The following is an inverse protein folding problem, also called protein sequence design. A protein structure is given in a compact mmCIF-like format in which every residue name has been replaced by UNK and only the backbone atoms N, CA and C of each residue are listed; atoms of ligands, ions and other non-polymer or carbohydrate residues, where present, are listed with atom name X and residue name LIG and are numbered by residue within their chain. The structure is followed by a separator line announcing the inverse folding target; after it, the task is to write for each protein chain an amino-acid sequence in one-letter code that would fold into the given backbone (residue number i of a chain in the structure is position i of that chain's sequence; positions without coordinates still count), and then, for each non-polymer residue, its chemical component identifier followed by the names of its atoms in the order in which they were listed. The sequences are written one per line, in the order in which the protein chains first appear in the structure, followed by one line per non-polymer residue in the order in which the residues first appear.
data_IF_063689554327
#
_entry.id   IF_063689554327
#
_cell.length_a   1.000
_cell.length_b   1.000
_cell.length_c   1.000
_cell.angle_alpha   90.00
_cell.angle_beta   90.00
_cell.angle_gamma   90.00
#
_symmetry.space_group_name_H-M   'P 1'
#
loop_
_entity.id
_entity.type
_entity.pdbx_description
1 polymer ?
#
# COMPACT_ATOMS: atom_id res chain seq x y z
N UNK A 1 7.81 33.81 -37.96
CA UNK A 1 7.38 33.23 -36.58
C UNK A 1 5.99 32.91 -36.53
N UNK A 2 5.23 31.68 -36.50
CA UNK A 2 4.06 31.43 -36.79
C UNK A 2 3.60 31.43 -35.78
N UNK A 3 2.12 32.41 -36.18
CA UNK A 3 1.00 32.56 -34.78
C UNK A 3 0.16 31.07 -34.94
N UNK A 4 0.06 31.17 -33.10
CA UNK A 4 -0.72 29.94 -32.48
C UNK A 4 -2.26 29.99 -33.12
N UNK A 5 -2.77 29.38 -34.17
CA UNK A 5 -4.42 29.65 -33.64
C UNK A 5 -4.95 28.47 -32.60
N UNK A 6 -5.68 29.02 -32.24
CA UNK A 6 -6.76 28.11 -31.18
C UNK A 6 -7.91 27.85 -31.62
N UNK A 7 -7.70 26.51 -31.88
CA UNK A 7 -9.53 26.50 -32.13
C UNK A 7 -10.10 26.44 -31.09
N UNK A 8 -11.27 26.77 -30.67
CA UNK A 8 -12.51 27.02 -29.67
C UNK A 8 -13.10 25.17 -29.91
N UNK A 9 -12.56 24.57 -29.17
CA UNK A 9 -14.19 23.33 -29.08
C UNK A 9 -14.93 24.13 -28.40
N UNK A 10 -16.73 23.98 -28.99
CA UNK A 10 -17.64 23.76 -28.24
C UNK A 10 -17.99 23.17 -26.85
N UNK A 11 -17.90 23.70 -25.95
CA UNK A 11 -18.33 22.81 -24.67
C UNK A 11 -19.72 23.03 -24.85
N UNK A 12 -20.38 21.81 -24.99
CA UNK A 12 -21.65 21.07 -25.22
C UNK A 12 -22.27 20.69 -23.68
N UNK A 13 -22.48 22.19 -23.21
CA UNK A 13 -23.14 21.99 -21.36
C UNK A 13 -24.64 21.03 -21.67
N UNK A 14 -24.20 19.87 -20.57
CA UNK A 14 -25.24 18.98 -20.50
C UNK A 14 -25.51 19.57 -18.78
N UNK A 15 -25.97 20.26 -18.70
CA UNK A 15 -27.23 20.34 -17.70
C UNK A 15 -27.51 19.51 -17.15
N UNK A 16 -26.88 18.89 -16.03
CA UNK A 16 -27.77 17.69 -15.44
C UNK A 16 -28.78 18.62 -14.54
N UNK A 17 -30.23 17.73 -15.45
CA UNK A 17 -31.14 18.37 -14.69
C UNK A 17 -31.35 18.37 -13.14
N UNK A 18 -31.06 20.04 -12.83
CA UNK A 18 -31.53 19.83 -11.15
C UNK A 18 -33.08 19.36 -10.79
N UNK A 19 -32.94 17.86 -10.93
CA UNK A 19 -34.03 17.64 -9.92
C UNK A 19 -33.80 17.33 -8.82
N UNK A 20 -34.81 18.38 -7.91
CA UNK A 20 -35.30 17.43 -6.19
C UNK A 20 -34.69 17.91 -4.88
N UNK A 21 -33.88 18.92 -4.79
CA UNK A 21 -33.29 19.39 -3.51
C UNK A 21 -34.11 20.61 -2.79
N UNK A 22 -35.01 21.40 -3.86
CA UNK A 22 -35.64 22.68 -3.73
C UNK A 22 -36.95 22.14 -2.91
N UNK A 23 -37.61 20.63 -2.76
CA UNK A 23 -38.74 20.51 -2.28
C UNK A 23 -38.80 19.52 -0.92
N UNK A 24 -37.42 19.74 -0.32
CA UNK A 24 -37.33 18.98 1.20
C UNK A 24 -37.04 20.26 2.08
N UNK A 25 -38.16 21.04 2.49
CA UNK A 25 -38.50 21.84 3.56
C UNK A 25 -37.83 21.14 5.30
N UNK A 26 -37.15 21.74 5.36
CA UNK A 26 -36.37 21.37 6.43
C UNK A 26 -37.24 20.95 7.78
N UNK A 27 -38.38 20.82 8.03
CA UNK A 27 -39.45 21.01 8.94
C UNK A 27 -40.10 19.26 8.85
N UNK A 28 -39.51 18.57 7.89
CA UNK A 28 -40.01 17.30 8.02
C UNK A 28 -38.82 16.43 7.97
N UNK A 29 -37.63 16.07 8.99
CA UNK A 29 -36.91 16.08 9.33
C UNK A 29 -37.00 15.74 10.80
N UNK A 30 -38.18 14.71 11.67
CA UNK A 30 -38.06 14.57 12.84
C UNK A 30 -36.94 13.13 13.38
N UNK A 31 -35.68 14.07 13.93
CA UNK A 31 -34.64 13.43 14.17
C UNK A 31 -35.05 12.29 15.79
N UNK A 32 -36.31 12.30 16.22
CA UNK A 32 -36.75 11.33 17.30
C UNK A 32 -36.74 10.11 16.70
N UNK A 33 -37.28 9.37 15.34
CA UNK A 33 -36.94 8.62 14.64
C UNK A 33 -35.50 7.78 14.77
N UNK A 34 -34.80 8.64 14.58
CA UNK A 34 -32.96 7.57 14.43
C UNK A 34 -32.77 7.02 15.79
N UNK A 35 -33.42 7.58 16.81
CA UNK A 35 -33.08 6.82 17.82
C UNK A 35 -34.21 6.20 18.32
N UNK A 36 -35.11 5.51 17.62
CA UNK A 36 -36.16 4.93 18.38
C UNK A 36 -35.35 3.01 18.57
N UNK A 37 -35.23 2.29 19.26
CA UNK A 37 -34.74 1.16 19.79
C UNK A 37 -36.10 0.29 19.16
N UNK A 38 -35.71 -0.62 18.29
CA UNK A 38 -37.09 -1.50 18.09
C UNK A 38 -37.73 -2.70 19.40
N UNK A 39 -38.54 -2.13 19.90
CA UNK A 39 -39.46 -2.69 21.24
C UNK A 39 -39.21 -4.23 20.75
N UNK A 40 -38.47 -5.17 21.58
CA UNK A 40 -39.28 -6.67 21.46
C UNK A 40 -39.22 -6.44 22.98
N UNK A 41 -40.87 -7.44 22.93
CA UNK A 41 -41.31 -7.52 24.17
C UNK A 41 -41.26 -8.25 25.64
N UNK A 42 -41.77 -7.51 26.50
CA UNK A 42 -40.77 -7.96 28.12
C UNK A 42 -42.08 -9.06 29.01
N UNK A 43 -41.55 -9.83 29.83
CA UNK A 43 -41.01 -9.68 30.95
C UNK A 43 -40.30 -10.75 31.39
N UNK A 44 -39.62 -10.22 32.42
CA UNK A 44 -38.76 -11.74 33.71
C UNK A 44 -38.12 -10.77 34.51
N UNK A 45 -38.32 -10.88 36.00
CA UNK A 45 -37.55 -10.28 37.35
C UNK A 45 -36.16 -9.91 37.28
N UNK A 46 -35.79 -8.94 38.74
CA UNK A 46 -34.22 -8.52 38.44
C UNK A 46 -33.76 -9.18 39.91
N UNK A 47 -32.78 -9.29 39.99
CA UNK A 47 -31.03 -8.63 40.39
C UNK A 47 -29.91 -8.55 40.03
N UNK A 48 -28.74 -8.19 41.12
CA UNK A 48 -28.59 -6.89 41.39
C UNK A 48 -26.89 -6.20 40.61
N UNK A 49 -26.77 -5.19 40.54
CA UNK A 49 -25.91 -4.48 40.45
C UNK A 49 -24.10 -5.60 40.04
N UNK A 50 -23.69 -4.81 39.17
CA UNK A 50 -21.99 -4.34 38.46
C UNK A 50 -21.17 -3.60 37.69
N UNK A 51 -20.72 -2.66 38.21
CA UNK A 51 -19.67 -1.85 38.16
C UNK A 51 -19.19 -1.14 36.34
N UNK A 52 -19.33 -0.33 36.35
CA UNK A 52 -19.36 0.84 35.17
C UNK A 52 -17.42 0.52 35.05
N UNK A 53 -17.42 0.12 33.53
CA UNK A 53 -16.50 0.17 32.95
C UNK A 53 -16.72 1.59 31.74
N UNK A 54 -16.09 2.23 32.23
CA UNK A 54 -16.08 3.57 30.46
C UNK A 54 -15.10 2.77 29.96
N UNK A 55 -15.64 2.40 28.85
CA UNK A 55 -14.31 2.36 27.58
C UNK A 55 -13.91 3.54 26.88
N UNK A 56 -12.52 3.54 26.99
CA UNK A 56 -11.65 5.00 26.70
C UNK A 56 -11.84 4.69 25.37
N UNK A 57 -12.37 5.16 24.10
CA UNK A 57 -11.66 5.43 23.05
C UNK A 57 -10.93 4.91 22.35
N UNK A 58 -11.39 4.54 20.56
CA UNK A 58 -10.91 4.60 19.50
C UNK A 58 -9.47 4.70 19.21
N UNK A 59 -8.34 2.82 19.29
CA UNK A 59 -7.85 2.37 19.38
C UNK A 59 -7.42 2.35 17.32
N UNK A 60 -6.70 3.63 16.90
CA UNK A 60 -6.80 3.71 15.39
C UNK A 60 -5.65 2.59 14.79
N UNK A 61 -5.25 1.87 15.52
CA UNK A 61 -4.34 0.71 15.04
C UNK A 61 -4.76 -0.43 15.00
N UNK A 62 -6.13 -0.62 15.25
CA UNK A 62 -7.23 -2.30 14.93
C UNK A 62 -7.13 -2.44 13.63
N UNK A 63 -7.36 -1.66 12.99
CA UNK A 63 -8.09 -2.13 11.51
C UNK A 63 -7.63 -3.62 11.02
N UNK A 64 -8.30 -4.50 11.65
CA UNK A 64 -7.65 -5.97 10.25
C UNK A 64 -7.87 -5.72 9.11
N UNK A 65 -6.53 -5.25 8.49
CA UNK A 65 -6.38 -5.78 6.91
C UNK A 65 -6.87 -6.89 6.58
N UNK A 66 -8.08 -7.52 5.76
CA UNK A 66 -8.66 -8.43 5.60
C UNK A 66 -7.63 -9.84 4.95
N UNK A 67 -6.84 -8.90 4.86
CA UNK A 67 -5.58 -9.97 4.04
C UNK A 67 -4.40 -10.91 4.79
N UNK A 68 -4.77 -10.45 6.35
CA UNK A 68 -3.76 -11.43 7.43
C UNK A 68 -2.87 -10.87 7.71
N UNK A 69 -2.01 -10.17 6.61
CA UNK A 69 -0.42 -9.79 6.70
C UNK A 69 -0.80 -8.66 7.19
N UNK A 70 -0.21 -9.13 8.66
CA UNK A 70 0.68 -8.33 10.35
C UNK A 70 1.48 -7.18 9.99
N UNK A 71 1.78 -5.96 9.23
CA UNK A 71 2.69 -5.23 9.00
C UNK A 71 3.38 -4.21 10.11
N UNK A 72 3.86 -4.66 11.19
CA UNK A 72 4.58 -4.29 11.75
C UNK A 72 5.72 -2.95 11.20
N UNK A 73 5.81 -1.92 11.86
CA UNK A 73 6.65 -0.88 11.37
C UNK A 73 8.11 -1.41 12.37
N UNK A 74 9.13 -1.70 11.56
CA UNK A 74 9.93 -2.04 12.29
C UNK A 74 10.83 -0.71 12.63
N UNK A 75 11.06 -0.62 14.04
CA UNK A 75 11.77 -0.34 14.32
C UNK A 75 13.33 -0.14 15.22
N UNK A 76 13.91 -1.30 14.30
CA UNK A 76 14.97 -1.44 14.33
C UNK A 76 15.82 -1.70 13.24
N UNK A 77 16.34 -0.18 12.53
CA UNK A 77 17.12 0.19 11.38
C UNK A 77 17.93 -0.79 11.50
N UNK A 78 18.89 -1.20 12.55
CA UNK A 78 20.48 -1.50 12.59
C UNK A 78 20.33 -3.12 11.88
N UNK A 79 19.38 -3.75 11.82
CA UNK A 79 19.41 -5.53 11.51
C UNK A 79 19.12 -5.26 10.06
N UNK A 80 18.31 -4.33 9.52
CA UNK A 80 18.40 -4.42 7.92
C UNK A 80 19.06 -2.99 7.50
N UNK A 81 20.00 -3.17 7.94
CA UNK A 81 21.18 -1.79 7.47
C UNK A 81 22.27 -2.74 6.06
N UNK A 82 22.54 -4.15 5.89
CA UNK A 82 23.04 -4.89 5.13
C UNK A 82 21.82 -5.41 3.99
N UNK A 83 20.94 -5.29 4.26
CA UNK A 83 19.85 -5.48 3.15
C UNK A 83 19.72 -4.66 1.98
N UNK A 84 19.57 -5.46 0.78
CA UNK A 84 19.24 -4.63 -0.35
C UNK A 84 18.18 -3.95 -0.77
N UNK A 85 17.57 -2.66 -0.95
CA UNK A 85 16.71 -2.34 -1.01
C UNK A 85 16.26 -1.87 -2.57
N UNK A 86 15.29 -2.75 -2.82
CA UNK A 86 14.49 -2.69 -4.00
C UNK A 86 13.00 -1.67 -3.72
N UNK A 87 12.97 -1.25 -4.53
CA UNK A 87 11.23 -0.43 -5.20
C UNK A 87 10.93 -0.66 -6.56
N UNK A 88 9.91 -0.62 -6.46
CA UNK A 88 9.20 -0.93 -7.69
C UNK A 88 9.39 -0.83 -9.07
N UNK A 89 9.49 0.41 -9.07
CA UNK A 89 9.88 1.88 -9.86
C UNK A 89 11.96 0.90 -11.02
N UNK A 90 12.19 -0.10 -10.35
CA UNK A 90 13.04 -0.96 -10.59
C UNK A 90 12.65 -2.09 -11.33
N UNK A 91 11.77 -2.40 -11.79
CA UNK A 91 11.05 -3.75 -12.77
C UNK A 91 9.98 -2.88 -13.43
N UNK A 92 9.93 -1.36 -13.56
CA UNK A 92 8.26 -0.97 -14.44
C UNK A 92 9.26 -1.04 -15.72
N UNK A 93 8.07 -1.62 -16.76
CA UNK A 93 8.75 -1.72 -17.66
C UNK A 93 7.80 -0.33 -18.75
N UNK A 94 6.95 0.35 -18.39
CA UNK A 94 6.88 1.69 -18.75
C UNK A 94 7.32 2.76 -18.09
N UNK A 95 8.58 2.75 -17.62
CA UNK A 95 9.66 3.66 -17.26
C UNK A 95 11.27 2.98 -18.25
N UNK A 96 11.76 4.52 -18.59
CA UNK A 96 13.02 4.14 -18.89
C UNK A 96 13.90 4.11 -17.62
N UNK A 97 15.17 3.70 -18.41
CA UNK A 97 16.36 3.39 -17.34
C UNK A 97 17.05 4.97 -16.78
N UNK A 98 16.31 5.73 -17.04
CA UNK A 98 16.81 7.53 -16.56
C UNK A 98 15.95 7.39 -15.55
N UNK A 99 14.28 7.51 -15.61
CA UNK A 99 13.57 7.28 -14.94
C UNK A 99 13.82 6.63 -13.70
N UNK A 100 14.20 5.56 -13.47
CA UNK A 100 14.55 4.32 -12.69
C UNK A 100 14.46 3.02 -12.64
N UNK A 101 13.63 2.63 -13.84
CA UNK A 101 14.04 0.88 -14.58
C UNK A 101 15.56 0.77 -14.11
N UNK A 102 16.07 -0.47 -13.49
CA UNK A 102 16.91 -1.02 -13.48
C UNK A 102 17.54 -2.29 -14.39
N UNK A 103 16.42 -3.24 -14.70
CA UNK A 103 16.50 -4.00 -15.39
C UNK A 103 16.14 -4.16 -16.82
N UNK A 104 16.66 -4.89 -17.76
CA UNK A 104 16.45 -5.12 -19.03
C UNK A 104 14.90 -5.08 -19.32
N UNK A 105 14.37 -4.76 -20.71
CA UNK A 105 13.16 -4.15 -20.67
C UNK A 105 12.58 -5.32 -21.10
N UNK A 106 13.08 -6.51 -21.30
CA UNK A 106 12.69 -8.03 -21.24
C UNK A 106 12.22 -8.87 -20.23
N UNK A 107 12.65 -8.47 -19.07
CA UNK A 107 12.75 -8.72 -17.58
C UNK A 107 11.68 -7.78 -17.06
N UNK A 108 11.26 -6.78 -17.47
CA UNK A 108 10.71 -5.71 -16.57
C UNK A 108 9.15 -5.75 -16.71
N UNK A 109 8.38 -5.46 -15.58
CA UNK A 109 6.99 -6.14 -15.84
C UNK A 109 6.24 -4.78 -15.81
N UNK A 110 4.91 -5.26 -16.27
CA UNK A 110 4.14 -3.44 -16.22
C UNK A 110 3.23 -3.20 -14.91
N UNK A 111 3.27 -2.02 -14.55
CA UNK A 111 2.58 -1.54 -13.15
C UNK A 111 3.42 -2.59 -12.23
N UNK A 112 4.36 -2.58 -11.78
CA UNK A 112 4.63 -3.04 -10.88
C UNK A 112 4.16 -2.63 -9.56
N UNK A 113 3.84 -3.77 -7.98
CA UNK A 113 4.08 -2.85 -7.13
C UNK A 113 4.25 -3.56 -5.83
N UNK A 114 4.72 -3.28 -4.91
CA UNK A 114 6.04 -4.08 -3.71
C UNK A 114 5.53 -5.23 -3.32
N UNK A 115 3.94 -4.97 -3.03
CA UNK A 115 3.52 -6.38 -2.62
C UNK A 115 4.02 -7.37 -3.05
N UNK A 116 3.81 -7.61 -4.49
CA UNK A 116 4.31 -8.54 -5.49
C UNK A 116 5.59 -9.12 -5.36
N UNK A 117 6.73 -7.77 -4.75
CA UNK A 117 8.51 -8.27 -4.80
C UNK A 117 8.21 -8.79 -3.41
N UNK A 118 7.70 -8.59 -2.61
CA UNK A 118 7.35 -9.23 -1.39
C UNK A 118 7.19 -11.06 -1.46
N UNK A 119 6.03 -10.67 -2.34
CA UNK A 119 5.21 -12.47 -2.65
C UNK A 119 6.39 -13.40 -3.19
N UNK A 120 7.50 -12.95 -4.69
CA UNK A 120 8.21 -13.53 -5.09
C UNK A 120 9.48 -13.79 -3.81
N UNK A 121 9.79 -12.99 -3.58
CA UNK A 121 10.85 -13.68 -2.44
C UNK A 121 10.34 -14.32 -0.95
N UNK A 122 9.23 -13.95 -0.87
CA UNK A 122 8.59 -15.33 -0.19
C UNK A 122 8.81 -16.73 -1.10
N UNK A 123 8.49 -16.98 -2.01
CA UNK A 123 8.94 -17.89 -2.75
C UNK A 123 10.04 -18.25 -3.32
N UNK A 124 10.71 -17.81 -3.09
CA UNK A 124 12.54 -17.76 -3.14
C UNK A 124 13.31 -18.01 -1.44
N UNK A 125 11.96 -17.58 -0.94
CA UNK A 125 12.51 -18.01 0.56
C UNK A 125 13.91 -16.91 0.99
N UNK A 126 13.65 -16.08 0.48
CA UNK A 126 14.60 -14.96 0.76
C UNK A 126 14.08 -13.95 2.31
N UNK A 127 14.85 -13.82 2.75
CA UNK A 127 14.66 -13.14 4.05
C UNK A 127 14.62 -11.25 4.13
N UNK A 128 13.23 -10.66 4.18
CA UNK A 128 12.24 -9.94 3.27
C UNK A 128 11.88 -8.70 4.48
N UNK A 129 12.14 -7.95 4.91
CA UNK A 129 11.40 -6.56 4.94
C UNK A 129 10.64 -5.81 4.44
N UNK A 130 9.26 -5.78 4.37
CA UNK A 130 8.50 -4.66 3.73
C UNK A 130 8.09 -3.65 4.26
N UNK A 131 8.73 -2.32 3.52
CA UNK A 131 8.22 -0.94 3.98
C UNK A 131 7.00 0.01 3.18
N UNK A 132 5.55 -0.49 4.04
CA UNK A 132 4.90 0.46 2.79
C UNK A 132 5.29 1.71 2.83
N UNK A 133 5.21 2.57 3.57
CA UNK A 133 4.87 4.32 3.49
C UNK A 133 6.60 5.09 2.95
N UNK A 134 7.47 3.51 2.50
CA UNK A 134 8.72 4.34 1.71
C UNK A 134 8.60 4.25 0.58
N UNK A 135 9.47 5.71 -0.03
CA UNK A 135 8.64 6.49 -1.66
C UNK A 135 10.71 6.49 -2.46
N UNK A 136 10.28 5.93 -3.36
CA UNK A 136 11.63 5.98 -4.50
C UNK A 136 11.59 7.91 -4.73
N UNK A 137 12.86 8.62 -4.59
CA UNK A 137 12.97 9.40 -4.97
C UNK A 137 12.43 9.88 -6.39
N UNK A 138 12.93 9.22 -7.52
CA UNK A 138 11.85 9.00 -8.57
C UNK A 138 10.47 8.81 -9.01
N UNK A 139 9.89 8.21 -8.43
CA UNK A 139 8.46 7.90 -8.38
C UNK A 139 7.89 7.68 -6.97
N UNK A 140 7.38 8.85 -6.83
CA UNK A 140 6.42 8.82 -5.05
C UNK A 140 4.66 9.14 -5.24
N UNK A 141 5.04 8.45 -6.66
CA UNK A 141 3.50 7.97 -6.46
C UNK A 141 2.86 6.25 -6.55
N UNK A 142 3.95 5.70 -6.65
CA UNK A 142 4.13 4.01 -5.91
C UNK A 142 4.94 3.61 -4.83
N UNK A 143 3.83 4.00 -3.67
CA UNK A 143 4.76 3.22 -2.15
C UNK A 143 4.94 2.18 -2.15
N UNK A 144 6.27 2.19 -1.20
CA UNK A 144 6.56 1.01 -0.99
C UNK A 144 8.08 0.80 -1.17
N UNK A 145 8.89 0.09 -0.12
CA UNK A 145 10.48 -0.70 -0.25
C UNK A 145 10.52 -1.81 0.32
N UNK A 146 11.19 -2.58 -0.54
CA UNK A 146 11.41 -4.06 -0.25
C UNK A 146 13.07 -4.33 0.13
N UNK A 147 13.31 -4.40 1.49
CA UNK A 147 14.47 -4.98 2.13
C UNK A 147 14.97 -6.36 2.12
N UNK A 148 16.03 -6.66 0.73
CA UNK A 148 16.07 -8.41 0.62
C UNK A 148 17.25 -8.90 1.28
N UNK A 149 17.10 -9.83 2.64
CA UNK A 149 18.98 -10.37 2.12
C UNK A 149 19.44 -11.23 0.99
N UNK A 150 20.44 -10.94 0.11
CA UNK A 150 20.74 -11.57 -0.82
C UNK A 150 22.37 -12.46 -0.37
N UNK A 151 23.24 -11.76 0.44
CA UNK A 151 24.27 -12.23 0.92
C UNK A 151 24.56 -13.07 2.11
N UNK A 152 24.94 -14.35 2.74
CA UNK A 152 24.76 -14.80 3.83
C UNK A 152 23.61 -15.49 4.23
N UNK A 153 22.80 -15.26 3.52
CA UNK A 153 21.24 -16.29 3.51
C UNK A 153 21.57 -17.85 3.76
N UNK A 154 20.57 -18.42 4.16
CA UNK A 154 20.35 -20.05 4.11
C UNK A 154 19.61 -20.71 2.40
N UNK A 155 19.70 -19.50 2.02
CA UNK A 155 19.17 -19.73 -0.01
C UNK A 155 20.46 -20.11 -0.95
N UNK A 156 20.77 -21.11 -1.29
CA UNK A 156 21.92 -21.94 -1.92
C UNK A 156 21.87 -21.30 -3.37
N UNK A 157 20.78 -20.70 -3.74
CA UNK A 157 20.53 -20.43 -5.41
C UNK A 157 21.04 -18.89 -5.43
N UNK A 158 21.35 -18.35 -4.35
CA UNK A 158 21.35 -16.57 -4.25
C UNK A 158 23.11 -16.98 -4.71
N UNK A 159 23.63 -16.80 -5.75
CA UNK A 159 24.85 -16.22 -6.44
C UNK A 159 25.41 -14.98 -6.19
N UNK A 160 26.04 -14.65 -5.12
CA UNK A 160 27.09 -13.70 -5.07
C UNK A 160 27.92 -13.84 -5.92
N UNK A 161 27.71 -12.70 -7.15
CA UNK A 161 29.03 -12.58 -8.63
C UNK A 161 29.92 -11.98 -7.84
N UNK A 162 30.32 -11.74 -6.83
CA UNK A 162 31.47 -10.92 -5.62
C UNK A 162 32.64 -12.16 -5.58
N UNK A 163 31.89 -13.12 -5.27
CA UNK A 163 33.12 -14.15 -4.82
C UNK A 163 33.54 -15.54 -6.12
N UNK A 164 33.17 -15.10 -7.70
CA UNK A 164 33.44 -15.66 -8.65
C UNK A 164 34.80 -14.62 -8.63
N UNK A 165 35.13 -14.18 -8.10
CA UNK A 165 36.56 -13.16 -9.28
C UNK A 165 37.70 -13.86 -8.12
N UNK A 166 37.46 -14.66 -7.43
CA UNK A 166 38.74 -14.86 -6.16
C UNK A 166 39.49 -16.25 -7.23
N UNK A 167 38.86 -16.97 -7.92
CA UNK A 167 39.25 -18.30 -8.49
C UNK A 167 39.65 -18.68 -9.47
N UNK A 168 40.23 -17.00 -10.63
CA UNK A 168 40.85 -16.80 -11.20
C UNK A 168 42.50 -16.75 -11.59
N UNK A 169 43.00 -16.74 -10.33
CA UNK A 169 44.41 -16.26 -10.33
C UNK A 169 45.53 -17.78 -10.01
N UNK A 170 45.60 -18.76 -10.46
CA UNK A 170 46.56 -19.71 -10.47
C UNK A 170 46.52 -20.84 -11.80
N UNK A 171 46.90 -19.81 -12.98
CA UNK A 171 47.28 -20.93 -13.68
C UNK A 171 48.48 -20.51 -15.09
N UNK A 172 49.41 -19.98 -14.40
CA UNK A 172 50.73 -19.59 -15.07
C UNK A 172 52.12 -19.99 -14.46
#
# INVERSE_FOLDING_TARGET
MSHARIEEVSDSDSDPSEGRLSELDDSDFDEREILRPTQVAKPRAPPPQAQQQQQSLLDPTLVPSGDGTNFQPTTDDAKYRDFQCLYPVYFDKNRSRAEGRRVGIENAVENPMAREIVNACGRLRLETLFEPTKLHPKDWSNPGRVKVRVKGGDNKNVQSSMDALSCHTTMV
#
